data_IF_901805551989
#
_entry.id   IF_901805551989
#
_cell.length_a   1.000
_cell.length_b   1.000
_cell.length_c   1.000
_cell.angle_alpha   90.00
_cell.angle_beta   90.00
_cell.angle_gamma   90.00
#
_symmetry.space_group_name_H-M   'P 1'
#
loop_
_entity.id
_entity.type
_entity.pdbx_description
1 polymer ?
#
# COMPACT_ATOMS: atom_id res chain seq x y z
N UNK A 1 -9.40 -16.67 -15.17
CA UNK A 1 -8.47 -15.10 -15.60
C UNK A 1 -7.93 -15.46 -17.01
N UNK A 2 -8.11 -14.35 -17.94
CA UNK A 2 -7.87 -14.56 -19.16
C UNK A 2 -6.53 -14.13 -18.91
N UNK A 3 -5.92 -15.27 -20.12
CA UNK A 3 -4.28 -14.67 -20.34
C UNK A 3 -3.15 -13.97 -20.47
N UNK A 4 -4.24 -12.74 -20.39
CA UNK A 4 -3.32 -11.43 -21.01
C UNK A 4 -3.54 -10.32 -20.41
N UNK A 5 -3.81 -10.58 -18.49
CA UNK A 5 -3.48 -9.18 -17.86
C UNK A 5 -2.81 -9.11 -17.12
N UNK A 6 -1.74 -8.33 -17.30
CA UNK A 6 -0.62 -7.34 -17.12
C UNK A 6 -0.37 -7.54 -16.30
N UNK A 7 0.68 -7.95 -14.91
CA UNK A 7 1.22 -8.30 -13.79
C UNK A 7 1.86 -6.55 -13.54
N UNK A 8 1.28 -5.93 -12.95
CA UNK A 8 1.55 -4.72 -12.49
C UNK A 8 2.73 -4.49 -11.57
N UNK A 9 2.80 -5.46 -10.28
CA UNK A 9 3.67 -5.94 -9.19
C UNK A 9 3.90 -7.54 -9.48
N UNK A 10 5.34 -7.87 -9.69
CA UNK A 10 5.70 -9.25 -9.50
C UNK A 10 6.83 -9.40 -8.49
N UNK A 11 6.83 -10.10 -7.76
CA UNK A 11 8.07 -10.41 -6.26
C UNK A 11 8.50 -11.95 -6.91
N UNK A 12 9.87 -12.06 -6.76
CA UNK A 12 10.23 -13.50 -6.96
C UNK A 12 11.37 -14.02 -6.15
N UNK A 13 10.81 -14.64 -4.72
CA UNK A 13 11.90 -15.37 -4.14
C UNK A 13 12.55 -14.21 -3.58
N UNK A 14 11.76 -13.01 -3.21
CA UNK A 14 12.01 -11.51 -2.45
C UNK A 14 12.02 -11.83 -1.15
N UNK A 15 13.36 -12.11 -0.61
CA UNK A 15 13.64 -12.51 0.67
C UNK A 15 14.71 -10.79 1.26
N UNK A 16 14.64 -10.59 2.42
CA UNK A 16 15.04 -9.34 3.76
C UNK A 16 15.50 -10.15 4.42
N UNK A 17 17.18 -9.54 5.11
CA UNK A 17 17.27 -9.92 6.33
C UNK A 17 17.85 -8.69 7.11
N UNK A 18 18.09 -9.12 7.94
CA UNK A 18 19.52 -8.10 8.84
C UNK A 18 19.41 -8.28 9.85
N UNK A 19 21.39 -8.65 9.63
CA UNK A 19 21.92 -9.82 10.50
C UNK A 19 21.32 -11.17 10.39
N UNK A 20 20.76 -11.51 11.70
CA UNK A 20 20.68 -12.60 11.88
C UNK A 20 19.13 -13.02 11.81
N UNK A 21 18.18 -11.86 11.61
CA UNK A 21 16.88 -11.45 11.76
C UNK A 21 16.03 -11.64 10.11
N UNK A 22 15.69 -12.87 9.92
CA UNK A 22 14.76 -12.45 8.65
C UNK A 22 13.57 -11.75 8.57
N UNK A 23 13.49 -10.59 7.82
CA UNK A 23 12.24 -10.00 7.72
C UNK A 23 11.48 -10.41 6.90
N UNK A 24 11.48 -11.09 5.98
CA UNK A 24 10.77 -11.38 4.42
C UNK A 24 11.62 -12.33 4.22
N UNK A 25 10.99 -13.44 3.76
CA UNK A 25 11.73 -15.20 3.73
C UNK A 25 11.04 -15.24 2.37
N UNK A 26 11.83 -15.48 1.14
CA UNK A 26 11.06 -15.89 -0.10
C UNK A 26 9.74 -15.95 -0.66
N UNK A 27 9.19 -14.51 -0.80
CA UNK A 27 8.38 -14.16 -1.11
C UNK A 27 7.52 -14.06 -2.53
N UNK A 28 6.99 -14.97 -3.31
CA UNK A 28 6.40 -14.90 -3.90
C UNK A 28 4.65 -14.43 -4.38
N UNK A 29 4.49 -13.12 -5.56
CA UNK A 29 3.44 -12.72 -5.42
C UNK A 29 3.36 -11.84 -6.84
N UNK A 30 1.87 -11.64 -6.95
CA UNK A 30 1.52 -11.05 -8.42
C UNK A 30 0.72 -10.36 -7.90
N UNK A 31 0.31 -9.09 -8.67
CA UNK A 31 -0.90 -8.60 -8.30
C UNK A 31 -1.12 -7.29 -9.75
N UNK A 32 -2.40 -7.67 -10.09
CA UNK A 32 -3.05 -7.43 -11.55
C UNK A 32 -3.08 -5.93 -11.99
N UNK A 33 -2.98 -4.93 -13.36
CA UNK A 33 -3.70 -3.96 -13.07
C UNK A 33 -4.93 -4.14 -12.88
N UNK A 34 -5.72 -2.75 -11.98
CA UNK A 34 -6.95 -2.65 -11.40
C UNK A 34 -7.16 -3.52 -10.80
N UNK A 35 -6.53 -4.49 -9.83
CA UNK A 35 -6.46 -5.03 -9.01
C UNK A 35 -6.44 -4.28 -8.11
N UNK A 36 -7.51 -4.33 -6.59
CA UNK A 36 -7.20 -4.13 -5.27
C UNK A 36 -6.57 -5.43 -4.05
N UNK A 37 -5.41 -5.38 -3.90
CA UNK A 37 -4.79 -6.13 -3.31
C UNK A 37 -4.30 -5.86 -1.80
N UNK A 38 -4.98 -6.34 -0.61
CA UNK A 38 -4.67 -6.52 0.52
C UNK A 38 -3.53 -7.11 0.82
N UNK A 39 -2.57 -6.56 1.86
CA UNK A 39 -1.47 -7.62 2.65
C UNK A 39 -1.89 -7.24 3.96
N UNK A 40 -2.30 -8.66 4.60
CA UNK A 40 -2.56 -8.21 5.92
C UNK A 40 -1.53 -8.88 6.49
N UNK A 41 -1.44 -8.93 7.89
CA UNK A 41 -0.19 -9.32 9.14
C UNK A 41 -0.35 -8.82 10.19
N UNK A 42 0.30 -9.55 11.50
CA UNK A 42 0.68 -8.71 12.84
C UNK A 42 1.35 -7.89 12.39
N UNK A 43 1.91 -7.10 13.69
CA UNK A 43 3.03 -6.12 13.41
C UNK A 43 4.54 -6.86 13.51
N UNK A 44 5.35 -6.33 12.91
CA UNK A 44 6.14 -7.42 12.76
C UNK A 44 6.17 -8.16 11.70
N UNK A 45 5.57 -8.50 11.24
CA UNK A 45 5.23 -9.78 10.40
C UNK A 45 6.03 -9.42 8.75
N UNK A 46 6.36 -8.18 8.45
CA UNK A 46 7.33 -7.61 7.30
C UNK A 46 6.47 -7.10 6.59
N UNK A 47 5.01 -6.66 6.84
CA UNK A 47 4.71 -5.87 5.91
C UNK A 47 5.33 -4.08 5.01
N UNK A 48 5.82 -3.91 5.94
CA UNK A 48 6.53 -2.39 5.52
C UNK A 48 7.30 -2.66 4.66
N UNK A 49 8.25 -3.94 5.46
CA UNK A 49 9.29 -4.63 4.73
C UNK A 49 9.37 -4.71 3.17
N UNK A 50 8.39 -5.63 2.81
CA UNK A 50 7.89 -5.60 1.82
C UNK A 50 7.57 -4.59 1.26
N UNK A 51 6.61 -3.86 1.53
CA UNK A 51 6.04 -2.46 0.72
C UNK A 51 7.75 -2.04 0.00
N UNK A 52 8.55 -1.51 1.02
CA UNK A 52 9.78 -0.68 1.11
C UNK A 52 10.69 -1.18 -0.18
N UNK A 53 10.72 -3.01 0.09
CA UNK A 53 11.72 -3.59 -1.06
C UNK A 53 10.80 -3.18 -2.50
N UNK A 54 9.41 -3.13 -2.60
CA UNK A 54 8.59 -3.20 -3.70
C UNK A 54 8.50 -1.62 -4.46
N UNK A 55 8.87 -0.76 -3.21
CA UNK A 55 8.65 0.60 -3.78
C UNK A 55 10.39 1.19 -3.97
N UNK A 56 11.37 0.08 -4.28
CA UNK A 56 13.35 0.38 -4.46
C UNK A 56 13.24 1.41 -2.95
N UNK A 57 13.04 1.45 -1.79
CA UNK A 57 13.38 2.59 -0.94
C UNK A 57 14.78 1.43 0.20
N UNK A 58 14.16 0.23 0.11
CA UNK A 58 14.98 -0.71 0.80
C UNK A 58 15.48 -1.74 -0.23
N UNK A 59 16.83 -2.30 -0.30
CA UNK A 59 17.17 -3.23 -1.26
C UNK A 59 17.24 -4.58 -0.78
N UNK A 60 16.53 -5.49 -1.54
CA UNK A 60 16.15 -6.89 -0.87
C UNK A 60 18.08 -7.79 -0.79
N UNK A 61 17.85 -8.96 0.17
CA UNK A 61 18.86 -9.45 0.29
C UNK A 61 19.06 -10.76 -0.81
N UNK A 62 17.98 -11.13 -1.35
CA UNK A 62 18.01 -11.78 -2.51
C UNK A 62 17.06 -11.89 -3.07
N UNK A 63 16.01 -12.66 -4.41
CA UNK A 63 15.00 -12.33 -4.91
C UNK A 63 15.16 -11.04 -5.64
N UNK A 64 14.17 -10.97 -6.69
CA UNK A 64 13.43 -9.60 -7.71
C UNK A 64 12.15 -9.00 -6.98
N UNK A 65 11.83 -8.05 -7.46
CA UNK A 65 10.43 -7.27 -7.84
C UNK A 65 10.65 -6.90 -8.91
N UNK A 66 9.64 -6.70 -9.74
CA UNK A 66 9.22 -5.93 -11.16
C UNK A 66 8.27 -5.13 -10.74
N UNK A 67 7.68 -3.78 -11.44
CA UNK A 67 6.37 -3.22 -11.61
C UNK A 67 6.65 -2.39 -12.72
N UNK A 68 5.39 -2.85 -13.00
CA UNK A 68 5.18 -2.52 -14.31
C UNK A 68 6.27 -3.45 -15.42
N UNK A 69 6.92 -4.03 -15.45
CA UNK A 69 7.82 -4.92 -16.29
C UNK A 69 9.30 -4.51 -16.01
N UNK A 70 9.49 -3.35 -14.92
CA UNK A 70 10.50 -2.48 -15.01
C UNK A 70 11.00 -3.53 -13.56
N UNK A 71 12.51 -3.92 -13.98
CA UNK A 71 13.23 -4.36 -12.30
C UNK A 71 13.52 -3.64 -11.67
N UNK A 72 12.81 -3.17 -10.71
CA UNK A 72 13.04 -2.08 -9.42
C UNK A 72 14.67 -1.84 -8.70
N UNK A 73 15.56 -2.73 -9.09
CA UNK A 73 17.22 -2.32 -8.96
C UNK A 73 17.66 -2.15 -9.96
N UNK A 74 17.42 -2.79 -10.94
CA UNK A 74 18.13 -2.84 -12.27
C UNK A 74 17.64 -1.37 -13.01
N UNK A 75 15.98 -1.09 -13.22
CA UNK A 75 15.31 0.02 -13.96
C UNK A 75 14.85 1.03 -12.86
N UNK A 76 15.51 1.24 -11.92
CA UNK A 76 14.45 1.89 -10.94
C UNK A 76 13.53 3.41 -11.00
N UNK A 77 14.36 3.72 -12.24
CA UNK A 77 13.75 5.56 -12.63
C UNK A 77 12.71 5.12 -13.39
N UNK A 78 12.46 4.06 -14.45
CA UNK A 78 11.55 3.62 -14.85
C UNK A 78 10.29 3.05 -13.69
N UNK A 79 10.89 2.36 -12.94
CA UNK A 79 10.00 1.48 -11.68
C UNK A 79 9.01 2.11 -11.11
N UNK A 80 10.00 3.36 -10.73
CA UNK A 80 9.83 4.46 -9.74
C UNK A 80 8.80 5.33 -10.38
N UNK A 81 9.44 5.67 -11.66
CA UNK A 81 8.00 6.74 -12.27
C UNK A 81 6.37 5.94 -12.82
N UNK A 82 6.14 4.62 -12.20
CA UNK A 82 4.99 4.44 -12.19
C UNK A 82 4.47 4.07 -10.55
N UNK A 83 4.73 4.77 -10.03
CA UNK A 83 4.94 4.23 -8.46
C UNK A 83 4.31 5.45 -8.02
N UNK A 84 2.67 5.59 -6.74
CA UNK A 84 2.37 6.09 -6.13
C UNK A 84 2.67 5.68 -4.60
N UNK A 85 3.26 6.25 -3.46
CA UNK A 85 3.39 5.82 -2.69
C UNK A 85 3.17 6.42 -1.17
N UNK A 86 2.30 6.26 -0.55
CA UNK A 86 1.81 6.66 0.87
C UNK A 86 2.56 6.15 2.03
N UNK A 87 3.35 6.32 3.00
CA UNK A 87 4.05 5.05 4.12
C UNK A 87 3.31 5.38 5.09
N UNK A 88 3.18 4.54 6.21
CA UNK A 88 2.59 4.87 7.73
C UNK A 88 2.76 6.25 8.19
N UNK A 89 4.15 6.52 8.08
CA UNK A 89 3.98 7.86 8.39
C UNK A 89 4.51 8.91 7.66
N UNK A 90 3.55 9.99 7.15
CA UNK A 90 4.06 11.01 6.75
C UNK A 90 4.63 11.49 6.37
N UNK A 91 6.20 11.72 5.26
CA UNK A 91 6.94 12.80 5.84
C UNK A 91 6.75 14.00 4.79
N UNK A 92 6.94 15.08 5.66
CA UNK A 92 6.10 16.14 4.45
C UNK A 92 7.57 17.16 4.90
N UNK A 93 7.35 17.89 3.87
CA UNK A 93 8.15 19.68 3.96
C UNK A 93 7.61 20.67 4.79
N UNK A 94 7.73 20.81 6.24
CA UNK A 94 7.16 21.53 6.83
C UNK A 94 7.09 22.78 6.64
N UNK A 95 7.79 23.66 5.99
CA UNK A 95 8.07 24.96 5.73
C UNK A 95 7.96 25.05 4.31
N UNK A 96 7.29 24.54 3.78
CA UNK A 96 6.30 24.43 2.51
C UNK A 96 4.99 24.68 2.53
N UNK A 97 4.08 25.24 1.85
CA UNK A 97 2.98 25.72 1.47
C UNK A 97 2.33 24.54 1.19
N UNK A 98 1.13 23.70 1.18
CA UNK A 98 0.33 22.58 0.55
C UNK A 98 0.56 22.99 -0.93
N UNK A 99 0.15 24.07 -1.90
CA UNK A 99 0.13 24.00 -2.82
C UNK A 99 1.89 23.84 -3.28
N UNK A 100 2.90 24.52 -2.73
CA UNK A 100 4.12 24.63 -3.37
C UNK A 100 4.48 22.70 -3.09
N UNK A 101 4.20 22.57 -1.92
CA UNK A 101 4.61 20.68 -1.75
C UNK A 101 4.40 19.81 -2.77
N UNK A 102 3.16 20.58 -3.07
CA UNK A 102 2.52 19.09 -4.82
C UNK A 102 3.11 19.58 -5.85
N UNK A 103 3.10 21.14 -6.02
CA UNK A 103 4.02 21.26 -7.18
C UNK A 103 5.49 20.93 -7.35
N UNK A 104 6.10 21.06 -5.83
CA UNK A 104 7.71 20.63 -6.00
C UNK A 104 7.74 18.78 -6.66
N UNK A 105 6.96 18.22 -5.35
CA UNK A 105 6.48 16.62 -5.95
C UNK A 105 6.21 16.57 -7.49
N UNK A 106 5.66 17.25 -8.40
CA UNK A 106 4.76 17.37 -9.67
C UNK A 106 6.37 17.68 -10.58
N UNK A 107 6.69 18.70 -9.97
CA UNK A 107 8.37 18.51 -11.04
C UNK A 107 9.39 17.43 -10.71
N UNK A 108 9.62 16.52 -9.65
CA UNK A 108 10.41 15.67 -9.38
C UNK A 108 9.80 14.21 -10.26
N UNK A 109 8.41 14.37 -10.41
CA UNK A 109 8.42 13.58 -11.69
C UNK A 109 8.10 14.00 -12.97
N UNK A 110 9.02 15.23 -13.00
CA UNK A 110 8.84 16.27 -14.80
C UNK A 110 7.94 16.36 -15.44
N UNK A 111 6.99 16.46 -14.29
CA UNK A 111 6.05 17.01 -14.98
C UNK A 111 5.92 18.91 -15.21
N UNK A 112 5.18 19.11 -16.56
CA UNK A 112 5.18 20.58 -16.57
C UNK A 112 4.80 21.57 -15.30
N UNK A 113 5.45 22.52 -15.43
CA UNK A 113 5.11 23.47 -14.42
C UNK A 113 3.66 24.04 -14.17
N UNK A 114 2.93 24.06 -15.62
CA UNK A 114 1.44 24.83 -15.58
C UNK A 114 0.70 23.36 -15.58
N UNK A 115 1.17 22.01 -16.24
CA UNK A 115 0.09 20.89 -15.84
C UNK A 115 0.28 21.06 -14.48
N UNK A 116 1.33 20.70 -13.40
CA UNK A 116 1.89 20.72 -11.79
C UNK A 116 1.10 21.47 -10.67
N UNK A 117 0.91 22.75 -11.64
CA UNK A 117 0.04 23.51 -10.87
C UNK A 117 -1.91 23.40 -11.30
N UNK A 118 -1.93 22.93 -12.34
CA UNK A 118 -3.54 22.72 -12.08
C UNK A 118 -3.50 21.38 -11.38
N UNK A 119 -2.98 20.32 -11.82
CA UNK A 119 -2.94 19.07 -11.11
C UNK A 119 -2.89 19.15 -9.58
N UNK A 120 -2.17 19.85 -9.09
CA UNK A 120 -1.85 20.34 -7.57
C UNK A 120 -3.33 21.09 -6.98
N UNK A 121 -4.08 21.88 -7.35
CA UNK A 121 -5.40 22.64 -7.33
C UNK A 121 -6.35 21.32 -7.68
N UNK A 122 -6.10 20.58 -8.45
CA UNK A 122 -7.64 19.73 -8.49
C UNK A 122 -7.48 18.45 -7.36
N UNK A 123 -6.15 18.32 -7.00
CA UNK A 123 -6.37 17.24 -5.90
C UNK A 123 -6.30 17.81 -4.73
N UNK A 124 -5.84 19.01 -3.89
CA UNK A 124 -6.17 19.80 -2.90
C UNK A 124 -7.82 19.88 -2.60
N UNK A 125 -8.26 20.62 -3.86
CA UNK A 125 -10.12 20.45 -4.15
C UNK A 125 -10.42 18.97 -3.62
N UNK A 126 -10.35 18.22 -3.87
CA UNK A 126 -10.57 16.44 -4.23
C UNK A 126 -10.29 15.91 -2.71
N UNK A 127 -9.34 16.36 -1.68
CA UNK A 127 -8.89 16.18 -0.56
C UNK A 127 -9.52 17.34 0.41
N UNK A 128 -10.24 17.63 0.61
CA UNK A 128 -11.20 19.39 0.78
C UNK A 128 -9.37 20.11 1.72
N UNK A 129 -8.95 20.52 1.05
CA UNK A 129 -7.19 21.03 1.47
C UNK A 129 -7.54 22.30 0.64
N UNK A 130 -8.17 22.96 -0.32
CA UNK A 130 -8.40 24.23 -1.03
C UNK A 130 -8.05 25.12 -0.40
N UNK A 131 -9.09 25.23 0.43
CA UNK A 131 -8.96 26.17 1.84
C UNK A 131 -7.47 26.84 2.33
N UNK A 132 -7.05 25.60 2.28
CA UNK A 132 -5.87 25.70 3.14
C UNK A 132 -4.23 25.57 2.55
N UNK A 133 -4.75 25.41 1.01
CA UNK A 133 -3.50 25.16 0.26
C UNK A 133 -2.75 26.20 -0.01
N UNK A 134 -2.74 27.40 1.14
CA UNK A 134 -1.51 28.57 1.26
C UNK A 134 -0.87 28.38 2.48
N UNK A 135 -1.53 27.47 3.23
CA UNK A 135 -1.18 27.41 5.10
C UNK A 135 0.35 26.62 5.23
N UNK A 136 1.30 26.72 5.67
CA UNK A 136 2.54 26.00 6.11
C UNK A 136 2.05 24.57 6.50
N UNK A 137 2.39 23.76 5.82
CA UNK A 137 2.63 22.08 6.10
C UNK A 137 2.41 22.07 7.28
N UNK A 138 2.81 22.91 8.66
CA UNK A 138 3.31 22.55 9.84
C UNK A 138 2.16 22.89 10.76
N UNK A 139 1.42 23.58 10.29
CA UNK A 139 -0.03 23.80 10.45
C UNK A 139 -1.21 23.35 10.30
N UNK A 140 -0.58 21.93 9.05
CA UNK A 140 -2.03 21.20 9.13
C UNK A 140 -1.91 20.14 10.23
N UNK A 141 -3.37 19.21 10.42
CA UNK A 141 -3.68 18.21 11.26
C UNK A 141 -2.98 16.97 10.61
N UNK A 142 -2.78 15.88 11.80
CA UNK A 142 -2.17 14.60 11.35
C UNK A 142 -3.28 14.29 10.05
N UNK A 143 -4.78 14.60 9.99
CA UNK A 143 -5.93 14.22 8.81
C UNK A 143 -5.68 14.98 7.64
N UNK A 144 -5.07 15.81 7.87
CA UNK A 144 -4.68 17.07 6.86
C UNK A 144 -2.63 17.03 6.21
N UNK A 145 -2.41 16.35 6.69
CA UNK A 145 -0.93 15.86 6.69
C UNK A 145 -1.27 14.34 5.50
N UNK A 146 -2.30 13.09 6.00
CA UNK A 146 -2.51 12.42 5.69
C UNK A 146 -3.16 12.47 3.91
N UNK A 147 -4.07 13.31 3.63
CA UNK A 147 -4.77 13.26 2.46
C UNK A 147 -3.89 14.69 1.67
N UNK A 148 -2.66 15.54 2.19
CA UNK A 148 -1.56 16.08 1.56
C UNK A 148 -0.90 14.76 1.19
N UNK A 149 -0.56 14.00 1.09
CA UNK A 149 0.58 12.52 1.44
C UNK A 149 -0.14 12.09 0.03
N UNK A 150 -1.48 11.42 0.11
CA UNK A 150 -2.34 11.13 -0.91
C UNK A 150 -2.12 11.35 -2.50
N UNK A 151 -2.61 13.31 -1.93
CA UNK A 151 -2.44 14.03 -3.15
C UNK A 151 -1.27 13.97 -3.72
N UNK A 152 -0.36 14.17 -3.32
CA UNK A 152 1.35 13.88 -3.59
C UNK A 152 2.07 12.69 -4.52
N UNK A 153 1.43 12.05 -3.44
CA UNK A 153 1.22 10.70 -4.39
C UNK A 153 0.48 10.25 -5.83
N UNK A 154 -0.69 10.94 -5.67
CA UNK A 154 -1.21 10.67 -7.20
C UNK A 154 -0.97 12.19 -8.14
N UNK A 155 -0.19 12.87 -7.45
CA UNK A 155 0.73 13.76 -8.78
C UNK A 155 0.54 13.70 -9.93
N UNK A 156 1.39 12.83 -9.97
CA UNK A 156 2.44 12.14 -11.38
C UNK A 156 1.14 10.87 -11.90
N UNK A 157 0.17 10.61 -11.66
CA UNK A 157 -1.15 9.34 -12.36
C UNK A 157 -0.07 8.15 -12.15
N UNK A 158 0.25 7.61 -11.35
CA UNK A 158 0.47 6.46 -11.23
C UNK A 158 -0.39 5.37 -11.58
N UNK A 159 0.87 3.92 -11.76
CA UNK A 159 0.03 2.93 -12.22
C UNK A 159 -0.26 1.99 -12.04
N UNK A 160 0.75 2.18 -10.28
CA UNK A 160 0.57 1.37 -8.78
C UNK A 160 0.79 1.81 -7.42
N UNK A 161 -0.01 1.72 -6.81
CA UNK A 161 -0.25 2.68 -5.50
C UNK A 161 0.43 1.58 -4.77
N UNK A 162 0.81 2.02 -4.01
CA UNK A 162 0.93 1.45 -2.46
C UNK A 162 0.83 2.10 -1.71
N UNK A 163 -0.17 1.56 -0.19
CA UNK A 163 -0.56 2.11 0.80
C UNK A 163 0.04 1.68 1.77
N UNK A 164 0.51 2.14 3.01
CA UNK A 164 0.52 0.91 4.33
C UNK A 164 -0.15 1.96 5.32
N UNK A 165 -0.75 1.04 5.21
CA UNK A 165 -2.22 1.73 6.47
C UNK A 165 -2.60 2.82 6.83
N UNK A 166 -3.29 2.85 5.29
CA UNK A 166 -4.03 4.53 4.55
C UNK A 166 -5.17 5.20 5.20
N UNK A 167 -5.75 4.27 5.75
CA UNK A 167 -7.00 4.77 6.92
C UNK A 167 -6.95 5.16 8.37
N UNK A 168 -5.40 4.60 8.58
CA UNK A 168 -5.21 4.70 10.39
C UNK A 168 -5.41 6.40 10.45
N UNK A 169 -5.48 7.04 11.54
CA UNK A 169 -5.64 7.91 12.04
C UNK A 169 -6.44 8.94 11.13
N UNK A 170 -7.20 8.63 10.27
CA UNK A 170 -8.33 9.24 9.56
C UNK A 170 -9.68 9.70 10.45
N UNK A 171 -10.11 10.09 10.57
CA UNK A 171 -11.80 10.01 10.77
C UNK A 171 -12.82 9.46 9.68
N UNK A 172 -13.84 9.01 10.15
CA UNK A 172 -14.85 7.81 9.28
C UNK A 172 -15.13 9.31 8.15
N UNK A 173 -15.69 10.15 7.83
CA UNK A 173 -15.53 10.43 6.70
C UNK A 173 -14.57 10.69 5.43
N UNK A 174 -13.24 11.00 6.01
CA UNK A 174 -11.80 11.09 5.42
C UNK A 174 -11.58 9.63 4.82
N UNK A 175 -11.88 8.68 5.39
CA UNK A 175 -11.85 7.44 5.57
C UNK A 175 -12.70 6.44 4.42
N UNK A 176 -13.57 6.97 4.35
CA UNK A 176 -14.90 6.84 3.27
C UNK A 176 -13.99 7.24 1.98
N UNK A 177 -13.95 8.66 1.81
CA UNK A 177 -13.10 9.54 0.87
C UNK A 177 -12.03 8.31 0.27
N UNK A 178 -11.25 8.10 1.43
CA UNK A 178 -10.49 7.37 0.38
C UNK A 178 -10.37 5.27 -0.33
N UNK A 179 -11.50 5.33 0.90
CA UNK A 179 -12.09 4.17 -0.13
C UNK A 179 -12.35 4.34 -1.22
N UNK A 180 -12.97 5.21 -1.48
CA UNK A 180 -14.21 5.14 -2.82
C UNK A 180 -13.37 5.94 -3.75
N UNK A 181 -12.68 6.64 -3.57
CA UNK A 181 -11.23 6.97 -4.51
C UNK A 181 -9.86 5.76 -5.03
N UNK A 182 -10.02 5.00 -4.17
CA UNK A 182 -9.09 3.64 -4.07
C UNK A 182 -10.10 3.02 -5.10
N UNK A 183 -11.21 2.85 -4.82
CA UNK A 183 -11.94 1.91 -6.07
C UNK A 183 -12.30 2.58 -7.73
N UNK A 184 -12.34 3.93 -7.46
CA UNK A 184 -12.23 4.77 -8.58
C UNK A 184 -10.28 4.21 -9.56
N UNK A 185 -9.99 4.71 -8.43
CA UNK A 185 -8.64 4.17 -9.33
C UNK A 185 -8.25 3.23 -9.48
N UNK A 186 -8.52 1.98 -9.08
CA UNK A 186 -8.51 0.32 -9.36
C UNK A 186 -9.53 0.21 -10.56
N UNK A 187 -11.15 0.99 -10.65
CA UNK A 187 -11.89 0.94 -11.71
C UNK A 187 -11.10 1.37 -12.94
N UNK A 188 -10.50 2.24 -12.78
CA UNK A 188 -8.89 2.91 -14.30
C UNK A 188 -8.74 2.42 -14.27
N UNK A 189 -7.91 1.44 -13.83
CA UNK A 189 -6.74 0.16 -13.96
C UNK A 189 -5.97 0.45 -13.31
N UNK A 190 -5.72 1.61 -12.21
CA UNK A 190 -4.70 1.97 -11.06
C UNK A 190 -4.67 0.19 -10.54
N UNK A 191 -3.27 -0.72 -10.29
CA UNK A 191 -3.13 -1.43 -9.20
C UNK A 191 -3.28 -1.29 -8.46
N UNK A 192 -3.20 -1.28 -6.91
CA UNK A 192 -3.32 -0.96 -5.83
C UNK A 192 -3.38 -1.72 -4.60
N UNK A 193 -2.24 -1.39 -4.20
CA UNK A 193 -1.23 -2.23 -3.30
C UNK A 193 -1.37 -1.57 -1.59
N UNK A 194 -2.41 -2.63 -0.62
CA UNK A 194 -2.38 -1.58 0.49
C UNK A 194 -2.16 -2.84 1.41
N UNK A 195 -1.54 -2.36 2.16
CA UNK A 195 -1.09 -3.01 3.99
C UNK A 195 -2.39 -2.44 4.87
N UNK A 196 -2.72 -3.64 5.41
CA UNK A 196 -3.91 -3.24 6.75
C UNK A 196 -4.03 -4.35 7.94
N UNK A 197 -3.72 -3.84 8.80
CA UNK A 197 -4.21 -4.89 10.01
C UNK A 197 -5.44 -5.22 10.68
N UNK A 198 -6.48 -3.81 9.78
CA UNK A 198 -7.91 -4.18 9.89
C UNK A 198 -8.56 -4.97 8.89
N UNK A 199 -9.33 -6.03 9.38
CA UNK A 199 -9.29 -7.07 8.33
C UNK A 199 -10.77 -6.70 7.99
N UNK A 200 -11.61 -6.09 8.36
CA UNK A 200 -13.09 -5.96 7.93
C UNK A 200 -12.41 -5.01 6.94
N UNK A 201 -11.32 -3.79 6.88
CA UNK A 201 -11.14 -3.24 5.47
C UNK A 201 -10.95 -4.03 4.30
N UNK A 202 -9.56 -4.87 4.70
CA UNK A 202 -9.62 -5.74 3.91
C UNK A 202 -10.43 -6.96 2.88
N UNK A 203 -11.71 -7.03 3.97
CA UNK A 203 -12.50 -7.95 3.32
C UNK A 203 -13.65 -7.37 2.36
N UNK A 204 -13.55 -6.31 2.92
CA UNK A 204 -14.94 -5.11 1.68
C UNK A 204 -14.39 -4.53 0.89
N UNK A 205 -12.83 -4.33 0.25
CA UNK A 205 -11.98 -3.41 -0.38
C UNK A 205 -11.75 -4.31 -1.01
N UNK A 206 -11.00 -5.58 -0.66
CA UNK A 206 -9.89 -5.92 -1.64
C UNK A 206 -10.41 -7.16 -2.71
N UNK A 207 -9.81 -7.45 -3.70
CA UNK A 207 -10.24 -8.15 -4.84
C UNK A 207 -9.26 -9.50 -4.23
N UNK A 208 -8.00 -9.56 -3.48
CA UNK A 208 -7.64 -10.26 -3.11
C UNK A 208 -6.72 -10.28 -2.63
N UNK A 209 -6.43 -11.12 -1.38
CA UNK A 209 -5.78 -10.93 -0.13
C UNK A 209 -4.82 -11.84 0.22
N UNK A 210 -3.20 -10.97 0.50
CA UNK A 210 -2.25 -12.17 0.44
C UNK A 210 -1.94 -11.89 2.93
N UNK A 211 -1.98 -12.84 3.47
CA UNK A 211 -1.63 -12.98 4.91
C UNK A 211 0.00 -13.73 4.85
N UNK A 212 0.25 -12.51 5.28
CA UNK A 212 1.96 -12.65 5.64
C UNK A 212 1.57 -12.59 7.48
N UNK A 213 3.09 -14.08 7.90
CA UNK A 213 3.67 -13.86 9.14
C UNK A 213 4.92 -14.13 8.99
N UNK A 214 5.65 -13.49 10.41
CA UNK A 214 6.86 -14.36 10.40
C UNK A 214 7.80 -14.07 9.02
N UNK A 215 7.72 -13.15 8.27
CA UNK A 215 8.11 -12.97 6.70
C UNK A 215 7.28 -13.66 5.74
N UNK A 216 6.47 -14.64 5.73
CA UNK A 216 5.86 -15.70 5.02
C UNK A 216 4.75 -15.56 4.39
N UNK A 217 4.35 -15.75 3.44
CA UNK A 217 3.20 -15.42 2.46
C UNK A 217 2.79 -16.76 3.11
N UNK A 218 1.52 -16.79 3.86
CA UNK A 218 1.37 -17.60 4.52
C UNK A 218 -0.18 -18.55 3.57
N UNK A 219 -1.30 -17.69 3.14
CA UNK A 219 -2.48 -17.56 2.29
C UNK A 219 -2.23 -16.36 1.16
N UNK A 220 -2.81 -16.61 0.03
CA UNK A 220 -3.18 -15.75 -0.86
C UNK A 220 -4.44 -16.14 -1.86
N UNK A 221 -5.45 -15.35 -1.93
CA UNK A 221 -6.33 -15.75 -3.05
C UNK A 221 -7.42 -14.75 -2.67
N UNK A 222 -8.68 -14.86 -3.41
CA UNK A 222 -10.22 -14.38 -2.91
C UNK A 222 -10.61 -14.52 -2.13
N UNK A 223 -11.55 -13.96 -1.67
CA UNK A 223 -11.98 -14.24 -0.23
C UNK A 223 -13.28 -15.98 -0.29
N UNK A 224 -13.22 -16.09 -1.89
CA UNK A 224 -14.23 -17.26 -2.26
C UNK A 224 -13.16 -18.42 -1.75
N UNK A 225 -11.47 -18.24 -2.39
CA UNK A 225 -10.79 -19.00 -2.94
C UNK A 225 -10.17 -19.25 -0.99
N UNK A 226 -9.70 -18.26 -0.29
CA UNK A 226 -9.41 -18.55 0.89
C UNK A 226 -10.47 -19.17 1.92
N UNK A 227 -11.89 -18.84 1.73
CA UNK A 227 -12.81 -19.75 2.74
C UNK A 227 -12.76 -21.16 1.90
N UNK A 228 -12.25 -21.58 1.30
CA UNK A 228 -12.46 -22.99 0.35
C UNK A 228 -11.41 -23.53 1.09
N UNK A 229 -9.94 -22.73 1.39
CA UNK A 229 -8.73 -23.30 1.67
C UNK A 229 -8.75 -23.22 3.83
N UNK A 230 -9.95 -22.57 3.85
CA UNK A 230 -9.44 -22.41 5.84
C UNK A 230 -11.20 -22.48 6.27
N UNK A 231 -11.84 -23.11 5.49
CA UNK A 231 -13.44 -23.53 6.09
C UNK A 231 -14.34 -22.23 5.82
N UNK A 232 -15.56 -22.40 6.28
CA UNK A 232 -16.65 -21.80 6.14
C UNK A 232 -16.84 -20.27 6.75
N UNK A 233 -15.67 -19.77 7.44
CA UNK A 233 -15.38 -18.87 8.54
C UNK A 233 -15.22 -17.12 8.37
N UNK A 234 -15.22 -16.12 8.64
CA UNK A 234 -15.08 -14.73 8.39
C UNK A 234 -13.63 -14.71 8.26
N UNK A 235 -13.24 -13.69 7.74
CA UNK A 235 -11.84 -13.53 7.29
C UNK A 235 -10.85 -13.37 8.60
N UNK A 236 -11.42 -12.69 9.25
CA UNK A 236 -10.78 -12.84 10.85
C UNK A 236 -10.51 -14.72 11.35
N UNK A 237 -11.40 -15.29 11.22
CA UNK A 237 -11.58 -16.85 11.23
C UNK A 237 -10.31 -17.54 10.88
N UNK A 238 -10.32 -17.16 9.40
CA UNK A 238 -9.05 -17.63 8.06
C UNK A 238 -7.74 -17.00 9.01
N UNK A 239 -7.05 -15.79 9.31
CA UNK A 239 -6.50 -14.93 9.97
C UNK A 239 -5.89 -16.15 11.30
N UNK A 240 -6.65 -16.00 12.00
CA UNK A 240 -6.26 -16.50 13.19
C UNK A 240 -5.60 -18.25 13.07
N UNK A 241 -6.47 -18.99 12.35
CA UNK A 241 -5.99 -20.35 11.67
C UNK A 241 -4.88 -20.28 10.89
N UNK A 242 -4.70 -19.31 9.98
CA UNK A 242 -3.21 -19.40 9.40
C UNK A 242 -2.22 -18.71 10.06
N UNK A 243 -2.37 -17.84 10.90
CA UNK A 243 -1.11 -17.16 11.72
C UNK A 243 -0.93 -17.32 13.03
N UNK A 244 -2.29 -18.82 13.24
CA UNK A 244 -1.44 -19.61 14.73
C UNK A 244 -2.43 -19.53 15.70
N UNK A 245 -3.66 -20.03 15.70
CA UNK A 245 -4.75 -20.33 16.89
C UNK A 245 -3.70 -21.17 17.65
N UNK A 246 -3.05 -22.02 17.53
CA UNK A 246 -2.04 -22.62 18.02
C UNK A 246 -1.66 -22.01 19.62
N UNK A 247 -0.82 -20.63 19.43
CA UNK A 247 -0.41 -19.99 20.68
C UNK A 247 -1.52 -19.50 21.06
N UNK A 248 -2.93 -19.00 21.11
CA UNK A 248 -3.78 -19.13 21.95
C UNK A 248 -4.57 -20.08 22.32
N UNK A 249 -4.84 -20.94 21.58
CA UNK A 249 -4.54 -22.34 22.65
C UNK A 249 -4.03 -22.92 23.38
N UNK A 250 -2.17 -22.93 23.65
CA UNK A 250 -1.65 -23.19 24.26
C UNK A 250 -1.78 -22.17 25.69
N UNK A 251 -1.99 -20.66 25.83
CA UNK A 251 -2.39 -19.96 26.22
C UNK A 251 -3.41 -19.97 27.20
N UNK A 252 -4.47 -20.99 26.69
CA UNK A 252 -5.28 -20.91 27.37
C UNK A 252 -5.52 -22.29 27.92
N UNK A 253 -4.66 -23.02 27.58
CA UNK A 253 -4.28 -24.51 28.27
C UNK A 253 -3.52 -24.33 29.67
N UNK A 254 -2.30 -22.94 29.35
CA UNK A 254 -1.78 -22.64 30.65
C UNK A 254 -2.50 -21.80 31.54
N UNK A 255 -3.70 -21.39 31.38
CA UNK A 255 -5.09 -20.67 32.10
C UNK A 255 -5.93 -21.69 33.14
N UNK A 256 -5.40 -23.12 32.51
CA UNK A 256 -6.65 -23.83 33.10
C UNK A 256 -5.76 -24.83 33.92
#
# INVERSE_FOLDING_TARGET
>A
MSADTPWMIQAQGLTKRYGEALAVDNLELQVAAGEIFGFLGPNGAGKTTTIKMLVGLLRPSSGQARIGGHDIQAQPLQAKALIGFVPDTPFLYEKLIGLEFLRFIGRLYNLDPRQAGRRAQELLAMFDLADRAGDLVQGYSHGMRQKLTLAAALIHDPRVFFLDEPTVGLDPKSARQVKDLLRQLAAQGTCIFMSTHILEIAERMCDRIGIIDRGRLLACGTMEELRAAGGTGTLEDIFLQVTGGAEVEEMAKQLE
#
